data_IF_070507673689
#
_entry.id   IF_070507673689
#
_cell.length_a   1.000
_cell.length_b   1.000
_cell.length_c   1.000
_cell.angle_alpha   90.00
_cell.angle_beta   90.00
_cell.angle_gamma   90.00
#
_symmetry.space_group_name_H-M   'P 1'
#
loop_
_entity.id
_entity.type
_entity.pdbx_description
1 polymer ?
#
# COMPACT_ATOMS: atom_id res chain seq x y z
N UNK A 1 8.83 -16.92 -8.03
CA UNK A 1 8.32 -15.66 -9.28
C UNK A 1 9.34 -15.68 -10.57
N UNK A 2 8.27 -14.56 -11.33
CA UNK A 2 8.51 -14.23 -12.93
C UNK A 2 10.17 -13.52 -12.67
N UNK A 3 10.60 -12.80 -11.43
CA UNK A 3 11.57 -12.25 -11.29
C UNK A 3 10.89 -10.48 -11.60
N UNK A 4 9.84 -10.38 -11.42
CA UNK A 4 9.35 -8.96 -11.39
C UNK A 4 8.58 -8.46 -10.07
N UNK A 5 8.42 -9.68 -9.03
CA UNK A 5 7.35 -9.71 -7.64
C UNK A 5 8.77 -8.24 -7.05
N UNK A 6 8.02 -7.77 -6.17
CA UNK A 6 9.13 -6.30 -5.21
C UNK A 6 9.91 -8.05 -4.05
N UNK A 7 10.76 -7.01 -3.97
CA UNK A 7 11.45 -8.05 -2.77
C UNK A 7 10.41 -8.51 -1.40
N UNK A 8 10.88 -9.84 -0.78
CA UNK A 8 9.94 -10.29 -0.20
C UNK A 8 10.64 -9.19 1.23
N UNK A 9 9.58 -8.88 2.25
CA UNK A 9 9.90 -8.15 3.26
C UNK A 9 8.83 -8.78 4.10
N UNK A 10 9.35 -8.26 5.74
CA UNK A 10 8.72 -8.48 6.72
C UNK A 10 7.19 -7.49 7.17
N UNK A 11 7.24 -6.57 6.47
CA UNK A 11 6.25 -5.75 5.76
C UNK A 11 4.94 -6.40 5.81
N UNK A 12 3.60 -5.71 6.46
CA UNK A 12 2.43 -5.96 6.33
C UNK A 12 2.06 -5.48 4.99
N UNK A 13 1.64 -6.50 4.22
CA UNK A 13 1.01 -6.38 2.66
C UNK A 13 -0.24 -6.67 2.69
N UNK A 14 -1.67 -6.12 2.11
CA UNK A 14 -2.85 -6.49 1.63
C UNK A 14 -2.61 -6.16 0.18
N UNK A 15 -4.01 -6.74 -0.25
CA UNK A 15 -4.54 -7.35 -1.51
C UNK A 15 -5.78 -6.10 -1.28
N UNK A 16 -6.22 -5.72 -0.31
CA UNK A 16 -7.67 -5.36 0.11
C UNK A 16 -7.82 -4.23 -0.37
N UNK A 17 -8.86 -3.61 -1.15
CA UNK A 17 -9.17 -2.09 -1.35
C UNK A 17 -8.52 -2.66 -2.58
N UNK A 18 -7.10 -2.68 -3.08
CA UNK A 18 -6.70 -2.64 -4.31
C UNK A 18 -6.61 -3.21 -5.28
N UNK A 19 -7.24 -4.46 -4.84
CA UNK A 19 -7.64 -5.44 -5.83
C UNK A 19 -8.82 -5.45 -6.74
N UNK A 20 -9.54 -4.49 -6.22
CA UNK A 20 -10.96 -4.06 -7.00
C UNK A 20 -10.00 -3.16 -8.18
N UNK A 21 -8.90 -2.38 -7.68
CA UNK A 21 -8.59 -1.45 -8.56
C UNK A 21 -7.89 -1.87 -9.76
N UNK A 22 -7.06 -3.19 -9.61
CA UNK A 22 -6.09 -4.11 -9.97
C UNK A 22 -6.06 -5.09 -9.79
N UNK A 23 -6.79 -5.71 -10.48
CA UNK A 23 -7.79 -7.14 -10.21
C UNK A 23 -6.82 -8.13 -10.70
N UNK A 24 -6.61 -9.42 -10.21
CA UNK A 24 -6.52 -10.51 -10.85
C UNK A 24 -4.61 -10.48 -10.90
N UNK A 25 -3.76 -11.29 -11.85
CA UNK A 25 -2.40 -11.18 -11.91
C UNK A 25 -1.97 -10.02 -12.96
N UNK A 26 -1.25 -9.65 -12.39
CA UNK A 26 -0.48 -8.22 -13.61
C UNK A 26 0.73 -9.24 -14.52
N UNK A 27 0.56 -8.41 -15.42
CA UNK A 27 1.52 -9.59 -16.59
C UNK A 27 3.27 -8.36 -16.15
N UNK A 28 4.38 -8.92 -16.02
CA UNK A 28 5.46 -8.28 -16.01
C UNK A 28 5.53 -7.17 -16.56
N UNK A 29 5.38 -7.59 -17.90
CA UNK A 29 5.76 -6.03 -18.57
C UNK A 29 4.63 -4.73 -18.46
N UNK A 30 3.35 -4.51 -18.06
CA UNK A 30 2.36 -3.85 -17.29
C UNK A 30 3.19 -3.51 -16.30
N UNK A 31 3.15 -4.43 -15.19
CA UNK A 31 3.69 -3.80 -13.99
C UNK A 31 5.00 -2.66 -14.10
N UNK A 32 5.89 -3.53 -15.08
CA UNK A 32 6.94 -2.32 -15.15
C UNK A 32 6.84 -0.72 -15.65
N UNK A 33 5.56 -1.00 -16.56
CA UNK A 33 5.39 0.23 -17.35
C UNK A 33 4.03 1.08 -16.38
N UNK A 34 3.48 0.68 -15.83
CA UNK A 34 2.22 1.10 -15.18
C UNK A 34 2.55 1.17 -14.05
N UNK A 35 3.25 0.63 -13.10
CA UNK A 35 3.23 0.27 -11.62
C UNK A 35 3.68 1.37 -11.00
N UNK A 36 4.68 2.15 -11.36
CA UNK A 36 4.78 3.83 -10.81
C UNK A 36 3.95 4.43 -10.87
N UNK A 37 3.00 4.86 -12.02
CA UNK A 37 2.34 5.67 -12.33
C UNK A 37 0.88 5.62 -11.23
N UNK A 38 0.59 4.62 -10.59
CA UNK A 38 -0.22 4.15 -9.63
C UNK A 38 0.26 4.59 -8.51
N UNK A 39 1.53 4.12 -8.41
CA UNK A 39 1.69 4.57 -7.04
C UNK A 39 2.31 6.62 -6.80
N UNK A 40 2.44 7.06 -7.83
CA UNK A 40 2.58 8.34 -7.84
C UNK A 40 1.34 9.01 -7.46
N UNK A 41 0.21 8.38 -8.25
CA UNK A 41 -1.19 8.73 -7.96
C UNK A 41 -1.68 8.66 -6.58
N UNK A 42 -1.73 7.61 -5.57
CA UNK A 42 -1.10 7.96 -4.26
C UNK A 42 -0.58 8.74 -3.59
N UNK A 43 0.45 8.78 -3.67
CA UNK A 43 2.15 9.62 -3.41
C UNK A 43 1.08 11.08 -3.48
N UNK A 44 0.87 11.75 -4.81
CA UNK A 44 -0.15 12.59 -4.67
C UNK A 44 -1.08 13.15 -4.44
N UNK A 45 -2.22 12.16 -3.88
CA UNK A 45 -3.38 12.01 -2.66
C UNK A 45 -3.12 12.67 -1.45
N UNK A 46 -2.07 11.66 -0.77
CA UNK A 46 -1.11 11.54 0.35
C UNK A 46 -0.39 12.98 0.60
N UNK A 47 -0.09 13.89 -0.82
CA UNK A 47 0.86 14.99 -0.41
C UNK A 47 -0.47 16.27 -0.51
N UNK A 48 -1.02 16.09 -1.22
CA UNK A 48 -2.76 17.16 -1.54
C UNK A 48 -3.19 16.71 0.34
N UNK A 49 -3.45 15.72 0.77
CA UNK A 49 -3.97 15.69 2.01
C UNK A 49 -2.70 16.22 3.23
N UNK A 50 -1.79 16.72 2.93
CA UNK A 50 -0.64 17.05 3.95
C UNK A 50 -0.10 15.84 4.89
N UNK A 51 -0.58 14.19 4.84
CA UNK A 51 0.18 13.07 5.78
C UNK A 51 0.99 12.39 4.82
N UNK A 52 1.53 13.03 3.74
CA UNK A 52 2.72 12.36 2.93
C UNK A 52 4.46 12.64 4.04
N UNK A 53 4.85 11.29 4.77
CA UNK A 53 5.59 11.31 5.22
C UNK A 53 6.72 11.76 4.50
N UNK A 54 8.16 12.74 5.45
CA UNK A 54 9.11 13.04 4.28
C UNK A 54 10.32 12.41 4.24
N UNK A 55 9.77 11.32 5.04
CA UNK A 55 10.86 10.32 4.95
C UNK A 55 10.97 8.91 4.00
N UNK A 56 9.74 9.06 2.96
CA UNK A 56 9.26 8.21 2.14
C UNK A 56 10.12 8.69 0.97
N UNK A 57 11.54 8.50 0.97
CA UNK A 57 12.25 8.26 0.02
C UNK A 57 11.98 8.15 -1.38
N UNK A 58 12.46 8.51 -2.59
CA UNK A 58 11.68 7.49 -4.03
C UNK A 58 12.48 6.34 -3.86
N UNK A 59 11.41 5.26 -4.49
CA UNK A 59 12.08 3.79 -4.68
C UNK A 59 11.62 2.78 -4.15
N UNK A 60 11.08 3.33 -2.70
CA UNK A 60 10.31 2.10 -1.58
C UNK A 60 8.80 3.19 -1.70
N UNK A 61 7.94 2.13 -2.87
CA UNK A 61 6.46 3.13 -3.02
C UNK A 61 5.39 2.70 -2.23
N UNK A 62 4.21 2.81 -1.92
CA UNK A 62 2.85 2.33 -1.34
C UNK A 62 2.95 0.78 -2.04
N UNK A 63 2.91 1.22 -3.53
CA UNK A 63 2.34 0.03 -4.09
C UNK A 63 3.57 -1.19 -4.46
N UNK A 64 3.44 -2.27 -4.26
CA UNK A 64 3.97 -3.73 -4.59
C UNK A 64 3.40 -4.76 -5.36
N UNK A 65 4.37 -5.76 -6.07
CA UNK A 65 3.88 -6.75 -6.84
C UNK A 65 4.41 -7.79 -6.21
N UNK A 66 3.57 -9.01 -5.46
CA UNK A 66 3.80 -9.63 -4.90
C UNK A 66 2.73 -11.29 -5.65
N UNK A 67 3.94 -11.88 -5.90
CA UNK A 67 3.07 -13.32 -6.69
C UNK A 67 2.49 -12.89 -7.36
N UNK A 68 2.37 -11.53 -8.78
CA UNK A 68 2.13 -11.79 -9.71
C UNK A 68 0.44 -10.34 -9.41
N UNK A 69 -0.10 -10.05 -7.90
CA UNK A 69 -0.82 -9.45 -7.52
C UNK A 69 -0.76 -7.77 -6.96
N UNK A 70 -1.14 -7.18 -7.26
CA UNK A 70 -0.95 -5.69 -6.57
C UNK A 70 -1.23 -5.71 -5.00
N UNK A 71 -0.38 -5.35 -3.98
CA UNK A 71 -0.46 -5.53 -2.86
C UNK A 71 -0.03 -4.09 -2.23
N UNK A 72 -0.56 -3.43 -1.36
CA UNK A 72 -0.52 -2.24 -0.48
C UNK A 72 0.24 -2.42 0.26
N UNK A 73 1.23 -1.51 1.04
CA UNK A 73 2.08 -1.32 2.37
C UNK A 73 0.91 -1.08 3.21
N UNK A 74 0.14 -1.94 4.14
CA UNK A 74 -0.59 -1.32 5.27
C UNK A 74 -0.16 -0.71 6.20
N UNK A 75 1.32 -1.34 6.52
CA UNK A 75 1.90 0.10 7.50
C UNK A 75 2.07 0.70 7.73
N UNK A 76 2.43 1.44 6.47
CA UNK A 76 2.50 2.83 5.62
C UNK A 76 1.06 3.20 5.32
N UNK A 77 0.46 2.89 5.19
CA UNK A 77 -1.59 3.00 5.23
C UNK A 77 -1.91 3.33 6.25
N UNK A 78 -1.67 2.90 7.35
CA UNK A 78 -2.05 2.78 8.89
C UNK A 78 -1.33 3.75 9.49
N UNK A 79 0.34 4.20 9.05
CA UNK A 79 1.08 5.02 9.72
C UNK A 79 0.37 6.93 9.34
N UNK A 80 -0.58 6.79 7.78
CA UNK A 80 -0.64 8.10 7.26
C UNK A 80 -2.18 8.20 7.53
N UNK A 81 -2.86 7.40 8.02
CA UNK A 81 -4.57 7.39 8.54
C UNK A 81 -4.13 7.86 9.64
N UNK A 82 -3.03 7.58 10.50
CA UNK A 82 -2.97 8.25 11.64
C UNK A 82 -2.64 10.07 12.26
N UNK A 83 -2.14 10.43 10.69
CA UNK A 83 -2.25 11.62 10.78
C UNK A 83 -3.09 12.36 10.20
N UNK A 84 -4.08 11.85 9.38
CA UNK A 84 -5.49 12.68 8.76
C UNK A 84 -6.37 13.02 10.13
N UNK A 85 -7.38 14.13 9.60
CA UNK A 85 -8.38 14.81 10.89
C UNK A 85 -9.58 14.19 10.51
N UNK A 86 -9.90 13.85 12.01
CA UNK A 86 -11.03 12.89 12.46
C UNK A 86 -11.13 11.26 11.40
N UNK A 87 -10.06 10.81 11.18
CA UNK A 87 -9.79 9.27 10.71
C UNK A 87 -8.87 8.82 12.33
N UNK A 88 -8.78 7.38 12.21
CA UNK A 88 -7.91 7.21 13.28
C UNK A 88 -7.92 5.53 12.29
N UNK A 89 -6.38 5.32 12.59
CA UNK A 89 -5.94 3.77 11.62
C UNK A 89 -6.55 2.82 12.37
N UNK A 90 -7.03 2.46 13.36
CA UNK A 90 -8.05 1.80 14.20
C UNK A 90 -9.23 1.52 13.30
N UNK A 91 -9.73 2.45 12.88
CA UNK A 91 -11.11 2.69 11.87
C UNK A 91 -10.77 2.48 10.69
N UNK A 92 -9.93 2.37 10.01
CA UNK A 92 -9.04 1.74 8.41
C UNK A 92 -8.57 0.35 8.24
N UNK A 93 -8.26 0.16 9.63
CA UNK A 93 -8.48 -1.63 10.10
C UNK A 93 -9.55 -1.68 9.67
N UNK A 94 -10.25 -1.56 10.36
CA UNK A 94 -11.83 -2.15 10.53
C UNK A 94 -12.49 -2.18 9.27
N UNK A 95 -12.17 -1.13 8.66
CA UNK A 95 -12.94 -0.96 7.01
C UNK A 95 -12.18 -1.57 6.46
N UNK A 96 -10.73 -1.96 6.39
CA UNK A 96 -9.92 -3.00 5.31
C UNK A 96 -10.05 -4.65 5.39
N UNK A 97 -10.32 -4.75 7.17
CA UNK A 97 -10.33 -5.98 7.55
C UNK A 97 -11.35 -6.86 8.62
N UNK A 98 -12.66 -5.73 8.35
CA UNK A 98 -13.55 -6.22 9.18
C UNK A 98 -13.82 -6.57 10.69
N UNK A 99 -12.89 -5.89 11.06
CA UNK A 99 -11.89 -6.59 12.57
C UNK A 99 -10.74 -5.20 13.25
N UNK A 100 -10.39 -4.85 14.01
CA UNK A 100 -9.42 -4.43 14.48
C UNK A 100 -8.24 -5.34 14.75
N UNK A 101 -6.94 -5.25 14.55
CA UNK A 101 -6.09 -6.38 15.04
C UNK A 101 -6.10 -6.06 16.26
N UNK A 102 -5.73 -7.21 17.09
CA UNK A 102 -5.02 -7.79 18.33
C UNK A 102 -3.75 -7.41 18.27
N UNK A 103 -3.04 -6.52 19.02
CA UNK A 103 -1.70 -6.40 18.45
C UNK A 103 -0.74 -6.99 18.48
N UNK A 104 0.06 -6.75 17.37
CA UNK A 104 1.57 -7.47 17.38
C UNK A 104 2.28 -7.09 18.41
N UNK A 105 3.30 -7.41 19.55
CA UNK A 105 3.83 -6.98 19.90
C UNK A 105 5.06 -6.33 19.80
N UNK A 106 5.56 -5.17 19.64
CA UNK A 106 6.91 -4.75 18.53
C UNK A 106 8.03 -5.50 18.80
#
# INVERSE_FOLDING_TARGET
GDGFDSPTTDDDLTSVGIGEMLPGILPPLRWELAGHVVDEAFRRVFADLGVLPAEWAPGRGLLRRVRGRAVLDFGRLHAMADRLPGASAAELEAEYFGSRRAGRAA
#
